data_IF_191176325901
#
_entry.id   IF_191176325901
#
_cell.length_a   1.000
_cell.length_b   1.000
_cell.length_c   1.000
_cell.angle_alpha   90.00
_cell.angle_beta   90.00
_cell.angle_gamma   90.00
#
_symmetry.space_group_name_H-M   'P 1'
#
loop_
_entity.id
_entity.type
_entity.pdbx_description
1 polymer ?
#
# COMPACT_ATOMS: atom_id res chain seq x y z
N UNK A 1 13.44 -10.59 -0.92
CA UNK A 1 13.16 -10.69 0.01
C UNK A 1 11.76 -11.64 0.18
N UNK A 2 11.75 -12.83 1.00
CA UNK A 2 11.71 -14.17 1.27
C UNK A 2 10.04 -13.63 1.55
N UNK A 3 9.93 -12.45 2.58
CA UNK A 3 8.34 -12.61 3.49
C UNK A 3 7.70 -11.26 2.64
N UNK A 4 8.23 -10.30 1.95
CA UNK A 4 6.99 -9.30 1.81
C UNK A 4 6.04 -9.73 0.48
N UNK A 5 6.84 -10.13 -0.18
CA UNK A 5 6.31 -10.98 -1.29
C UNK A 5 5.11 -11.97 -0.61
N UNK A 6 4.91 -12.55 0.33
CA UNK A 6 3.89 -13.53 0.73
C UNK A 6 2.36 -12.67 1.15
N UNK A 7 2.78 -11.59 1.89
CA UNK A 7 1.47 -10.67 2.15
C UNK A 7 0.65 -10.51 1.33
N UNK A 8 1.54 -9.58 -0.09
CA UNK A 8 1.08 -9.61 -1.12
C UNK A 8 0.04 -10.35 -2.21
N UNK A 9 0.81 -11.67 -2.59
CA UNK A 9 0.01 -12.91 -3.01
C UNK A 9 -1.10 -13.26 -2.04
N UNK A 10 -1.15 -13.49 -0.76
CA UNK A 10 -2.30 -14.00 -0.03
C UNK A 10 -2.97 -12.54 0.13
N UNK A 11 -3.17 -11.10 -0.41
CA UNK A 11 -3.78 -10.47 -0.44
C UNK A 11 -4.76 -10.34 -1.25
N UNK A 12 -3.75 -10.89 -2.70
CA UNK A 12 -4.48 -10.73 -4.39
C UNK A 12 -5.98 -11.99 -3.90
N UNK A 13 -5.05 -13.00 -3.34
CA UNK A 13 -5.99 -14.96 -3.90
C UNK A 13 -7.47 -14.07 -2.67
N UNK A 14 -6.93 -13.37 -1.28
CA UNK A 14 -8.21 -13.23 -0.52
C UNK A 14 -8.83 -12.26 -1.06
N UNK A 15 -8.38 -10.97 -1.91
CA UNK A 15 -9.60 -10.33 -2.86
C UNK A 15 -10.24 -10.76 -4.37
N UNK A 16 -9.94 -11.91 -4.52
CA UNK A 16 -10.13 -12.35 -5.75
C UNK A 16 -11.92 -12.97 -5.74
N UNK A 17 -12.57 -12.93 -4.37
CA UNK A 17 -13.63 -12.96 -4.54
C UNK A 17 -14.30 -12.36 -4.69
N UNK A 18 -14.31 -11.18 -4.23
CA UNK A 18 -14.73 -9.63 -4.46
C UNK A 18 -14.18 -8.28 -5.01
N UNK A 19 -13.95 -8.41 -5.42
CA UNK A 19 -13.15 -7.51 -6.50
C UNK A 19 -12.74 -7.94 -7.99
N UNK A 20 -13.38 -7.63 -9.16
CA UNK A 20 -13.20 -7.85 -10.37
C UNK A 20 -11.77 -8.11 -10.67
N UNK A 21 -10.75 -8.00 -10.51
CA UNK A 21 -9.29 -7.86 -10.51
C UNK A 21 -8.55 -7.92 -8.83
N UNK A 22 -7.33 -8.67 -9.03
CA UNK A 22 -6.57 -8.39 -7.79
C UNK A 22 -5.31 -8.93 -8.00
N UNK A 23 -3.97 -8.01 -8.20
CA UNK A 23 -3.04 -7.89 -8.84
C UNK A 23 -2.16 -7.81 -8.28
N UNK A 24 -1.29 -8.93 -7.61
CA UNK A 24 0.03 -8.61 -6.70
C UNK A 24 1.40 -8.14 -7.80
N UNK A 25 1.62 -7.32 -7.17
CA UNK A 25 2.86 -6.67 -8.01
C UNK A 25 2.76 -6.52 -9.34
N UNK A 26 1.42 -5.32 -9.29
CA UNK A 26 1.04 -5.25 -10.56
C UNK A 26 1.66 -4.05 -11.15
N UNK A 27 2.06 -4.28 -12.77
CA UNK A 27 3.03 -3.72 -13.74
C UNK A 27 2.08 -3.31 -14.77
N UNK A 28 1.30 -3.04 -14.85
CA UNK A 28 0.63 -2.64 -16.39
C UNK A 28 0.24 -0.97 -15.78
N UNK A 29 0.56 -0.44 -15.33
CA UNK A 29 -0.17 1.53 -15.29
C UNK A 29 1.68 1.80 -16.16
N UNK A 30 0.68 2.27 -16.57
CA UNK A 30 1.80 3.69 -17.43
C UNK A 30 3.18 4.26 -16.80
N UNK A 31 4.20 4.20 -17.29
CA UNK A 31 5.37 4.99 -16.83
C UNK A 31 5.19 6.73 -17.42
N UNK A 32 3.95 7.32 -17.59
CA UNK A 32 4.40 8.56 -17.75
C UNK A 32 3.31 9.81 -17.01
N UNK A 33 3.89 10.67 -16.95
CA UNK A 33 2.86 11.89 -15.82
C UNK A 33 3.38 13.34 -16.71
N UNK A 34 2.50 13.72 -16.29
CA UNK A 34 2.52 15.44 -16.78
C UNK A 34 3.28 16.29 -15.85
N UNK A 35 4.11 17.12 -16.49
CA UNK A 35 4.29 17.92 -15.87
C UNK A 35 3.91 19.15 -14.93
N UNK A 36 2.54 19.14 -15.45
CA UNK A 36 1.79 19.93 -14.52
C UNK A 36 1.14 18.69 -13.19
N UNK A 37 1.08 17.86 -13.34
CA UNK A 37 1.00 17.12 -12.21
C UNK A 37 2.14 16.96 -11.30
N UNK A 38 3.38 17.18 -11.92
CA UNK A 38 4.44 16.69 -11.23
C UNK A 38 4.85 18.17 -10.16
N UNK A 39 4.67 18.94 -10.96
CA UNK A 39 4.31 20.58 -10.08
C UNK A 39 3.07 20.45 -9.05
N UNK A 40 1.92 20.00 -9.03
CA UNK A 40 0.83 20.11 -8.43
C UNK A 40 1.36 19.24 -7.28
N UNK A 41 1.61 17.89 -7.44
CA UNK A 41 2.39 16.94 -6.48
C UNK A 41 3.47 17.28 -5.45
N UNK A 42 4.45 18.25 -6.01
CA UNK A 42 5.62 19.20 -5.46
C UNK A 42 4.83 20.01 -4.32
N UNK A 43 4.00 20.65 -4.72
CA UNK A 43 3.67 22.00 -4.19
C UNK A 43 2.80 21.15 -2.64
N UNK A 44 2.09 20.14 -3.34
CA UNK A 44 1.33 19.87 -2.55
C UNK A 44 2.19 18.72 -0.87
N UNK A 45 3.18 18.13 -1.31
CA UNK A 45 4.01 17.56 -0.65
C UNK A 45 5.00 18.65 0.41
N UNK A 46 5.04 20.44 -0.17
CA UNK A 46 5.90 21.35 0.09
C UNK A 46 4.87 21.90 0.78
N UNK A 47 3.70 22.08 1.20
CA UNK A 47 2.93 22.80 1.84
C UNK A 47 2.39 21.45 2.97
N UNK A 48 2.63 20.38 2.94
CA UNK A 48 2.32 19.08 4.03
C UNK A 48 3.61 19.39 4.61
N UNK A 49 4.82 19.31 4.47
CA UNK A 49 5.89 19.33 5.30
C UNK A 49 6.09 20.72 6.00
N UNK A 50 5.31 22.47 5.05
CA UNK A 50 6.09 23.42 5.83
C UNK A 50 4.49 23.46 6.62
N UNK A 51 3.62 22.02 6.80
CA UNK A 51 1.61 22.54 7.54
C UNK A 51 0.96 23.78 7.72
N UNK A 52 1.42 23.97 6.17
CA UNK A 52 0.84 24.99 5.86
C UNK A 52 -0.96 24.58 5.16
N UNK A 53 -0.98 23.73 5.12
CA UNK A 53 -1.83 22.69 4.61
C UNK A 53 -1.88 21.22 5.87
N UNK A 54 -3.35 20.79 5.73
CA UNK A 54 -3.30 19.42 6.31
C UNK A 54 -3.79 18.46 5.48
N UNK A 55 -2.96 17.26 5.35
CA UNK A 55 -4.11 16.12 4.07
C UNK A 55 -4.89 15.85 4.05
N UNK A 56 -5.06 15.81 2.89
CA UNK A 56 -6.71 15.63 2.42
C UNK A 56 -6.69 15.12 1.28
N UNK A 57 -7.19 13.13 0.99
CA UNK A 57 -6.43 12.84 0.09
C UNK A 57 -7.74 12.48 -0.83
N UNK A 58 -8.83 12.79 -0.96
CA UNK A 58 -9.76 13.59 -1.99
C UNK A 58 -9.58 14.81 -2.18
N UNK A 59 -9.29 15.70 -1.94
CA UNK A 59 -8.63 17.08 -2.68
C UNK A 59 -7.44 16.96 -3.21
N UNK A 60 -6.75 16.33 -2.93
CA UNK A 60 -5.26 15.83 -3.29
C UNK A 60 -5.36 14.98 -4.87
N UNK A 61 -6.04 14.21 -4.77
CA UNK A 61 -6.67 13.39 -6.33
C UNK A 61 -7.50 14.01 -7.35
N UNK A 62 -8.39 14.96 -6.49
CA UNK A 62 -8.87 15.93 -7.76
C UNK A 62 -8.23 16.76 -8.13
N UNK A 63 -7.03 17.43 -7.28
CA UNK A 63 -6.33 18.55 -8.03
C UNK A 63 -5.28 17.58 -9.06
N UNK A 64 -4.81 16.75 -8.18
CA UNK A 64 -3.63 16.19 -9.52
C UNK A 64 -4.45 15.31 -10.99
N UNK A 65 -5.38 14.80 -10.47
CA UNK A 65 -6.18 14.66 -12.00
C UNK A 65 -6.94 15.84 -12.89
N UNK A 66 -6.81 16.75 -12.27
CA UNK A 66 -7.73 18.47 -13.16
C UNK A 66 -6.38 18.41 -13.58
N UNK A 67 -5.22 18.29 -13.70
CA UNK A 67 -3.87 18.52 -14.67
C UNK A 67 -2.96 17.46 -14.82
N UNK A 68 -3.32 16.15 -14.72
CA UNK A 68 -2.52 15.37 -15.04
C UNK A 68 -2.49 14.77 -16.96
N UNK A 69 -3.23 15.77 -17.60
CA UNK A 69 -3.43 15.42 -19.08
C UNK A 69 -3.12 17.22 -19.82
N UNK A 70 -2.50 17.57 -19.00
CA UNK A 70 -1.75 19.14 -19.00
C UNK A 70 -0.33 19.53 -19.04
N UNK A 71 0.01 20.56 -19.89
CA UNK A 71 1.85 20.39 -20.33
C UNK A 71 2.31 19.19 -20.82
N UNK A 72 3.99 19.41 -20.90
CA UNK A 72 4.30 18.13 -21.67
C UNK A 72 4.11 16.69 -20.64
N UNK A 73 3.95 15.38 -21.49
CA UNK A 73 3.93 14.32 -20.92
C UNK A 73 5.35 14.02 -21.09
N UNK A 74 5.98 13.28 -20.08
CA UNK A 74 7.46 12.99 -19.58
C UNK A 74 7.53 11.13 -19.00
N UNK A 75 8.29 10.49 -19.79
CA UNK A 75 8.56 9.35 -18.97
C UNK A 75 9.07 9.37 -17.33
N UNK A 76 8.67 8.52 -16.52
CA UNK A 76 9.29 8.42 -15.76
C UNK A 76 9.76 7.13 -14.97
N UNK A 77 10.13 6.71 -13.92
CA UNK A 77 10.57 5.32 -13.29
C UNK A 77 9.16 4.69 -12.81
N UNK A 78 8.07 4.02 -13.46
CA UNK A 78 7.45 3.56 -12.89
C UNK A 78 7.77 3.72 -11.27
N UNK A 79 6.76 3.80 -10.00
CA UNK A 79 7.36 3.31 -8.39
C UNK A 79 6.05 1.90 -8.54
N UNK A 80 6.89 1.18 -8.22
CA UNK A 80 6.12 -0.77 -7.71
C UNK A 80 4.74 -0.68 -7.24
N UNK A 81 4.03 -1.24 -7.85
CA UNK A 81 2.31 -1.35 -6.60
C UNK A 81 2.33 -2.47 -6.51
N UNK A 82 2.39 -2.94 -5.02
CA UNK A 82 2.64 -4.42 -4.50
C UNK A 82 0.87 -4.80 -4.56
N UNK A 83 -0.44 -4.11 -4.55
CA UNK A 83 -1.07 -4.72 -4.61
C UNK A 83 -2.05 -3.86 -5.56
N UNK A 84 -3.03 -4.33 -6.54
CA UNK A 84 -4.22 -3.47 -7.40
C UNK A 84 -5.22 -4.60 -7.37
N UNK A 85 -6.11 -3.70 -7.40
CA UNK A 85 -7.35 -4.09 -7.08
C UNK A 85 -8.14 -3.32 -7.62
N UNK A 86 -9.52 -4.27 -8.75
CA UNK A 86 -10.10 -3.21 -9.45
C UNK A 86 -11.74 -3.48 -8.75
N UNK A 87 -12.54 -2.53 -8.17
CA UNK A 87 -13.99 -3.29 -8.02
C UNK A 87 -14.75 -3.42 -9.03
N UNK A 88 -15.81 -4.20 -8.28
CA UNK A 88 -17.71 -3.91 -9.46
C UNK A 88 -17.38 -2.58 -9.83
N UNK A 89 -17.63 -1.51 -9.41
CA UNK A 89 -18.08 -0.39 -9.44
C UNK A 89 -16.94 0.36 -10.50
N UNK A 90 -15.70 -0.06 -10.69
CA UNK A 90 -15.03 0.27 -11.90
C UNK A 90 -14.09 1.51 -10.58
N UNK A 91 -13.77 1.32 -9.11
CA UNK A 91 -12.95 1.89 -8.62
C UNK A 91 -11.47 1.01 -8.24
N UNK A 92 -10.59 1.56 -8.75
CA UNK A 92 -9.20 0.68 -8.87
C UNK A 92 -8.54 1.66 -7.57
N UNK A 93 -7.79 0.36 -6.91
CA UNK A 93 -7.00 0.55 -5.86
C UNK A 93 -5.63 0.31 -5.31
N UNK A 94 -4.78 0.76 -5.35
CA UNK A 94 -3.42 0.61 -5.58
C UNK A 94 -2.90 0.98 -3.77
N UNK A 95 -2.38 -0.11 -3.39
CA UNK A 95 -1.13 -0.26 -2.25
C UNK A 95 0.12 -0.32 -2.65
N UNK A 96 0.55 0.39 -1.59
CA UNK A 96 2.47 0.15 -0.80
C UNK A 96 2.07 -1.32 0.39
N UNK A 97 2.55 -2.08 0.12
CA UNK A 97 2.43 -2.25 1.72
C UNK A 97 3.58 -2.59 2.73
N UNK A 98 3.95 -2.44 3.96
CA UNK A 98 4.99 -2.08 4.75
C UNK A 98 4.75 -3.06 6.04
N UNK A 99 6.22 -3.35 6.17
CA UNK A 99 5.75 -4.25 7.40
C UNK A 99 7.10 -4.30 8.60
N UNK A 100 7.39 -3.04 8.47
CA UNK A 100 8.36 -2.05 9.30
C UNK A 100 8.12 -0.68 9.61
N UNK A 101 8.43 0.05 10.34
CA UNK A 101 8.60 1.42 11.13
C UNK A 101 9.10 2.27 10.10
N UNK A 102 8.48 2.98 9.44
CA UNK A 102 9.55 4.06 8.69
C UNK A 102 9.87 5.09 9.46
N UNK A 103 11.24 5.78 8.52
CA UNK A 103 11.50 6.68 8.86
C UNK A 103 11.17 8.02 8.28
N UNK A 104 11.39 9.08 9.09
CA UNK A 104 10.72 10.60 8.22
C UNK A 104 11.02 10.68 6.67
N UNK A 105 11.69 10.38 6.19
CA UNK A 105 12.06 10.83 4.54
C UNK A 105 11.60 9.52 3.55
N UNK A 106 11.52 8.50 4.94
CA UNK A 106 10.45 7.40 3.54
C UNK A 106 9.48 7.49 3.98
N UNK A 107 8.48 7.82 4.72
CA UNK A 107 7.09 8.76 4.83
C UNK A 107 6.89 9.93 3.77
N UNK A 108 7.93 10.78 3.15
CA UNK A 108 7.71 11.73 2.31
C UNK A 108 8.11 11.04 0.93
N UNK A 109 8.53 9.98 0.69
CA UNK A 109 8.77 9.12 -0.25
C UNK A 109 7.61 8.48 -0.68
N UNK A 110 6.80 7.94 0.18
CA UNK A 110 5.90 7.37 -0.07
C UNK A 110 4.25 7.59 -0.24
N UNK A 111 4.30 8.90 0.50
CA UNK A 111 3.24 10.18 0.32
C UNK A 111 3.54 10.57 -1.36
N UNK A 112 4.85 10.80 -1.95
CA UNK A 112 4.97 11.02 -3.22
C UNK A 112 4.66 9.88 -4.27
N UNK A 113 5.44 8.59 -3.61
CA UNK A 113 4.79 7.60 -4.47
C UNK A 113 3.42 7.47 -4.63
N UNK A 114 2.22 7.29 -3.81
CA UNK A 114 1.13 7.04 -4.25
C UNK A 114 0.52 8.11 -4.60
N UNK A 115 0.90 9.28 -4.62
CA UNK A 115 0.31 10.50 -5.63
C UNK A 115 1.03 10.74 -7.01
N UNK A 116 1.71 9.89 -7.36
CA UNK A 116 2.68 9.66 -8.51
C UNK A 116 1.93 8.63 -9.12
N UNK A 117 0.98 7.88 -8.48
CA UNK A 117 0.34 6.70 -8.88
C UNK A 117 -1.23 7.44 -9.80
N UNK A 118 -1.75 8.06 -8.56
CA UNK A 118 -2.77 9.27 -9.17
C UNK A 118 -2.57 9.75 -10.74
N UNK A 119 -1.41 10.67 -10.42
CA UNK A 119 -1.03 11.21 -11.99
C UNK A 119 -0.79 10.69 -12.55
N UNK A 120 0.06 9.34 -13.03
CA UNK A 120 -0.10 8.36 -13.99
C UNK A 120 -0.85 7.73 -14.32
N UNK A 121 -2.19 7.44 -13.64
CA UNK A 121 -3.46 6.84 -14.10
C UNK A 121 -4.11 7.77 -14.58
N UNK A 122 -4.64 9.09 -14.23
CA UNK A 122 -4.70 10.09 -14.70
C UNK A 122 -4.58 10.64 -15.97
N UNK A 123 -2.93 10.13 -16.42
CA UNK A 123 -2.62 10.45 -18.09
C UNK A 123 -3.70 9.51 -19.33
N UNK A 124 -4.02 8.60 -18.80
CA UNK A 124 -4.89 7.83 -19.32
C UNK A 124 -6.45 7.91 -19.11
N UNK A 125 -6.69 8.35 -17.59
CA UNK A 125 -7.60 8.63 -17.46
C UNK A 125 -8.17 9.80 -16.04
N UNK A 126 -8.41 10.60 -16.91
CA UNK A 126 -8.61 11.97 -15.68
C UNK A 126 -9.53 12.08 -15.05
N UNK A 127 -10.94 10.63 -15.15
CA UNK A 127 -11.90 11.06 -14.20
C UNK A 127 -12.07 9.33 -13.65
N UNK A 128 -10.70 8.48 -13.91
CA UNK A 128 -10.94 7.50 -13.33
C UNK A 128 -11.48 7.59 -11.44
N UNK A 129 -11.94 6.53 -10.88
CA UNK A 129 -12.21 6.07 -9.53
C UNK A 129 -11.03 5.92 -8.80
N UNK A 130 -10.39 6.22 -7.89
CA UNK A 130 -8.94 5.46 -7.31
C UNK A 130 -8.99 6.33 -6.18
N UNK A 131 -8.02 4.62 -5.51
CA UNK A 131 -8.04 5.06 -4.18
C UNK A 131 -6.21 4.80 -4.34
N UNK A 132 -5.40 5.48 -3.53
CA UNK A 132 -3.83 5.23 -3.45
C UNK A 132 -3.81 5.51 -1.68
N UNK A 133 -2.82 4.16 -1.35
CA UNK A 133 -2.70 3.89 0.10
C UNK A 133 -1.61 2.56 0.56
N UNK A 134 -1.26 2.82 2.18
CA UNK A 134 -0.32 1.93 2.65
C UNK A 134 -0.85 0.90 3.27
N UNK A 135 -0.61 -0.32 3.56
CA UNK A 135 -1.20 -1.29 4.00
C UNK A 135 -0.23 -1.87 4.97
N UNK A 136 -0.20 -1.84 6.26
CA UNK A 136 0.27 -2.76 7.19
C UNK A 136 -0.20 -3.99 7.26
N UNK A 137 0.14 -5.06 7.12
CA UNK A 137 -0.62 -6.36 7.05
C UNK A 137 -0.75 -6.86 8.27
N UNK A 138 0.03 -6.83 9.11
CA UNK A 138 0.14 -7.08 11.09
C UNK A 138 0.58 -5.78 11.45
N UNK A 139 -0.05 -5.51 12.92
CA UNK A 139 0.69 -4.65 13.93
C UNK A 139 1.40 -5.01 14.51
N UNK A 140 2.91 -4.53 14.52
CA UNK A 140 3.98 -4.95 15.29
C UNK A 140 4.27 -4.73 16.66
N UNK A 141 3.14 -3.94 17.27
CA UNK A 141 3.01 -3.46 18.75
C UNK A 141 1.85 -3.87 19.50
N UNK A 142 1.43 -5.79 18.76
CA UNK A 142 0.54 -5.99 19.43
C UNK A 142 0.85 -6.45 20.82
N UNK A 143 0.20 -6.44 22.12
CA UNK A 143 -1.62 -6.11 21.98
C UNK A 143 -2.00 -4.68 22.34
N UNK A 144 -0.62 -3.98 21.89
CA UNK A 144 -0.65 -1.98 21.95
C UNK A 144 -1.52 -1.89 20.31
N UNK A 145 -1.87 -0.72 20.29
CA UNK A 145 -2.51 0.09 18.89
C UNK A 145 -1.34 0.36 18.43
N UNK A 146 -1.35 0.33 17.19
CA UNK A 146 -0.33 0.83 16.17
C UNK A 146 -0.22 2.31 16.05
N UNK A 147 0.63 2.85 16.07
CA UNK A 147 1.44 3.74 16.63
C UNK A 147 1.28 4.81 15.16
N UNK A 148 -0.09 5.38 14.95
CA UNK A 148 -0.52 6.03 13.39
C UNK A 148 0.30 7.54 13.73
N UNK A 149 0.75 8.13 14.99
CA UNK A 149 1.26 9.63 15.10
C UNK A 149 2.64 9.82 13.74
N UNK A 150 2.86 8.53 13.37
CA UNK A 150 4.22 8.78 12.73
C UNK A 150 4.10 9.26 11.13
N UNK A 151 2.97 9.21 10.88
CA UNK A 151 2.45 9.58 9.97
C UNK A 151 1.47 10.77 9.73
N UNK A 152 1.56 11.03 10.62
CA UNK A 152 0.81 12.65 11.01
C UNK A 152 1.35 13.49 10.29
N UNK A 153 0.85 14.80 9.87
CA UNK A 153 1.09 15.72 8.79
C UNK A 153 1.49 15.65 7.36
N UNK A 154 1.40 14.28 7.09
CA UNK A 154 1.93 13.87 5.59
C UNK A 154 0.83 13.14 4.84
N UNK A 155 -0.16 12.32 6.16
CA UNK A 155 -1.29 11.07 5.46
C UNK A 155 -2.51 11.69 6.08
N UNK A 156 -3.33 11.66 5.18
CA UNK A 156 -4.74 11.56 5.48
C UNK A 156 -5.86 9.90 5.99
N UNK A 157 -4.67 9.84 7.62
CA UNK A 157 -4.67 8.46 7.86
C UNK A 157 -5.92 7.47 7.67
N UNK A 158 -7.36 8.23 7.68
CA UNK A 158 -8.74 7.25 7.67
C UNK A 158 -8.63 6.46 5.54
N UNK A 159 -8.28 7.72 5.00
CA UNK A 159 -8.14 7.46 3.57
C UNK A 159 -7.14 6.98 2.80
N UNK A 160 -6.02 6.89 3.58
CA UNK A 160 -4.34 6.46 3.10
C UNK A 160 -3.88 5.37 4.25
N UNK A 161 -4.49 4.70 4.64
CA UNK A 161 -3.09 4.10 6.12
C UNK A 161 -4.61 2.99 6.73
N UNK A 162 -4.40 1.99 5.77
CA UNK A 162 -5.47 0.70 7.13
C UNK A 162 -4.09 -0.54 7.58
N UNK A 163 -4.47 -1.06 8.40
CA UNK A 163 -3.23 -1.59 9.35
C UNK A 163 -4.23 -2.57 9.90
N UNK A 164 -3.97 -4.15 9.70
CA UNK A 164 -4.22 -5.44 10.29
C UNK A 164 -5.49 -5.50 9.34
N UNK A 165 -5.93 -5.95 10.99
CA UNK A 165 -7.66 -5.80 10.71
C UNK A 165 -8.44 -4.49 9.85
N UNK A 166 -8.47 -3.47 9.52
CA UNK A 166 -8.78 -2.65 8.26
C UNK A 166 -8.03 -2.81 7.01
N UNK A 167 -7.41 -3.79 6.80
CA UNK A 167 -6.67 -3.76 5.71
C UNK A 167 -7.20 -5.43 5.07
N UNK A 168 -7.13 -6.20 6.03
CA UNK A 168 -8.21 -7.54 5.95
C UNK A 168 -8.92 -7.76 5.56
N UNK A 169 -9.66 -6.86 6.65
CA UNK A 169 -11.19 -6.79 6.30
C UNK A 169 -11.89 -6.28 5.07
N UNK A 170 -11.47 -5.16 4.95
CA UNK A 170 -11.56 -4.33 3.75
C UNK A 170 -11.35 -5.73 2.26
N UNK A 171 -10.09 -6.18 2.20
CA UNK A 171 -10.07 -7.43 0.87
C UNK A 171 -11.04 -8.49 1.02
N UNK A 172 -11.46 -8.94 1.90
CA UNK A 172 -11.94 -10.38 2.17
C UNK A 172 -13.64 -10.25 2.88
N UNK A 173 -13.81 -9.33 3.63
CA UNK A 173 -14.99 -9.24 4.60
C UNK A 173 -14.78 -9.20 6.17
N UNK A 174 -15.39 -9.09 6.87
CA UNK A 174 -15.24 -8.82 8.31
C UNK A 174 -15.01 -10.39 8.91
N UNK A 175 -13.83 -9.77 9.89
CA UNK A 175 -13.17 -11.64 10.14
C UNK A 175 -12.12 -11.90 9.43
N UNK A 176 -11.95 -11.70 8.21
CA UNK A 176 -10.70 -12.39 7.39
C UNK A 176 -9.83 -11.93 8.31
N UNK A 177 -9.55 -10.85 9.04
CA UNK A 177 -8.14 -11.27 9.94
C UNK A 177 -8.00 -12.10 10.67
N UNK A 178 -9.40 -12.24 11.63
CA UNK A 178 -9.09 -13.28 12.67
C UNK A 178 -8.70 -14.99 12.03
N UNK A 179 -9.68 -15.12 11.12
CA UNK A 179 -9.11 -16.43 10.25
C UNK A 179 -7.92 -16.31 10.07
N UNK A 180 -7.46 -15.35 8.79
CA UNK A 180 -5.87 -15.33 8.47
C UNK A 180 -5.16 -15.61 9.55
N UNK A 181 -4.88 -14.74 11.33
CA UNK A 181 -4.47 -15.59 12.10
C UNK A 181 -4.17 -16.76 12.45
N UNK A 182 -5.79 -17.50 12.50
CA UNK A 182 -5.80 -18.87 13.30
C UNK A 182 -5.23 -19.86 11.58
N UNK A 183 -5.54 -19.51 10.72
CA UNK A 183 -4.88 -20.33 10.21
C UNK A 183 -3.00 -19.92 10.21
N UNK A 184 -2.62 -19.23 10.48
CA UNK A 184 -1.09 -19.25 10.67
C UNK A 184 -1.07 -19.77 11.62
N UNK A 185 -1.22 -19.42 13.08
CA UNK A 185 -1.68 -20.64 14.44
C UNK A 185 -1.77 -21.82 13.93
N UNK A 186 -2.31 -22.42 13.03
CA UNK A 186 -2.46 -23.76 13.07
C UNK A 186 -1.26 -24.54 12.07
N UNK A 187 -0.92 -24.00 11.01
CA UNK A 187 0.19 -23.76 10.24
C UNK A 187 1.27 -24.24 10.86
N UNK A 188 1.63 -23.29 11.91
CA UNK A 188 2.55 -22.95 12.48
C UNK A 188 2.73 -23.87 13.73
N UNK A 189 1.89 -24.65 14.41
CA UNK A 189 1.97 -25.65 15.17
C UNK A 189 2.13 -26.65 14.36
N UNK A 190 1.72 -26.83 13.62
CA UNK A 190 2.10 -28.69 12.42
C UNK A 190 3.65 -28.56 12.05
N UNK A 191 3.60 -27.12 11.99
CA UNK A 191 5.49 -27.12 10.98
C UNK A 191 6.25 -26.78 11.82
N UNK A 192 5.76 -26.91 13.24
CA UNK A 192 6.59 -26.74 14.60
C UNK A 192 7.86 -27.87 14.78
N UNK A 193 7.59 -28.69 14.87
CA UNK A 193 8.28 -29.63 14.29
C UNK A 193 9.42 -30.52 13.63
N UNK A 194 9.44 -29.63 12.38
CA UNK A 194 10.22 -29.41 11.02
C UNK A 194 11.48 -28.22 11.52
N UNK A 195 10.53 -27.19 12.19
CA UNK A 195 11.27 -25.87 12.38
C UNK A 195 12.24 -26.58 13.47
N UNK A 196 11.69 -27.04 14.80
CA UNK A 196 12.96 -27.24 15.49
C UNK A 196 14.03 -28.39 15.05
N UNK A 197 13.99 -29.61 14.32
CA UNK A 197 14.98 -30.58 13.82
C UNK A 197 15.81 -29.73 12.50
N UNK A 198 15.39 -28.61 12.04
CA UNK A 198 16.24 -27.82 11.18
C UNK A 198 17.16 -26.94 12.05
N UNK A 199 16.81 -26.32 13.70
CA UNK A 199 17.27 -25.55 14.62
C UNK A 199 18.55 -26.27 14.71
N UNK A 200 17.84 -27.82 15.33
CA UNK A 200 18.73 -29.03 15.69
C UNK A 200 20.15 -28.74 15.03
N UNK A 201 20.36 -29.37 13.74
CA UNK A 201 21.42 -29.40 12.62
C UNK A 201 21.87 -28.36 12.22
N UNK A 202 21.11 -27.30 12.47
CA UNK A 202 22.23 -25.90 12.46
C UNK A 202 23.54 -26.12 13.51
N UNK A 203 22.99 -26.26 15.11
CA UNK A 203 23.19 -26.06 15.98
C UNK A 203 24.81 -27.12 15.91
N UNK A 204 24.59 -28.38 15.53
CA UNK A 204 25.47 -29.53 15.31
C UNK A 204 26.42 -29.83 14.53
N UNK A 205 25.94 -28.50 13.18
CA UNK A 205 27.03 -28.26 12.17
C UNK A 205 27.63 -26.57 12.64
N UNK A 206 28.28 -26.38 13.52
CA UNK A 206 28.82 -25.20 13.83
C UNK A 206 29.59 -25.71 15.45
N UNK A 207 29.33 -26.78 15.53
CA UNK A 207 30.48 -27.25 16.86
C UNK A 207 31.20 -28.44 15.85
#
# INVERSE_FOLDING_TARGET
MLGTSVFEQVAAIIAESKFNRAISQYTELNNKISEQAQAEIQRIIDDLRTTKAKPNKPDEITKILSVSQRGNIKEVRQPRIDLFLESVDGTEYYFDLKTAKPNIDEIVGFKRKILEWVAMRGVENSRVKIYTGLAIPYNPYEPNPYERWTFQGMFDLPNELMVAEEFWDFLGGPKTYEHLLQVFEEVGIELRPEIDDKFKRFNASNE
#
